data_IF_246262550500
#
_entry.id   IF_246262550500
#
_cell.length_a   1.000
_cell.length_b   1.000
_cell.length_c   1.000
_cell.angle_alpha   90.00
_cell.angle_beta   90.00
_cell.angle_gamma   90.00
#
_symmetry.space_group_name_H-M   'P 1'
#
loop_
_entity.id
_entity.type
_entity.pdbx_description
1 polymer ?
#
# COMPACT_ATOMS: atom_id res chain seq x y z
N UNK A 1 19.73 1.69 -6.79
CA UNK A 1 20.55 3.02 -6.23
C UNK A 1 19.66 3.44 -4.75
N UNK A 2 20.10 3.44 -3.31
CA UNK A 2 19.58 3.63 -2.17
C UNK A 2 20.16 5.32 -1.65
N UNK A 3 19.49 5.89 -1.20
CA UNK A 3 19.86 7.56 -0.75
C UNK A 3 19.32 7.47 0.55
N UNK A 4 20.20 8.04 1.59
CA UNK A 4 19.09 8.87 2.88
C UNK A 4 18.59 9.80 2.20
N UNK A 5 17.58 10.53 2.95
CA UNK A 5 16.93 12.06 2.73
C UNK A 5 18.01 12.62 3.98
N UNK A 6 19.19 12.73 3.55
CA UNK A 6 19.70 13.88 4.98
C UNK A 6 19.65 15.24 4.34
N UNK A 7 19.20 15.75 5.53
CA UNK A 7 18.99 17.41 5.21
C UNK A 7 20.19 18.13 4.79
N UNK A 8 20.03 19.11 4.17
CA UNK A 8 21.04 20.25 3.80
C UNK A 8 21.45 21.12 4.83
N UNK A 9 22.94 21.89 5.12
CA UNK A 9 23.04 22.43 6.38
C UNK A 9 22.03 23.88 5.29
N UNK A 10 22.30 24.25 3.91
CA UNK A 10 21.79 24.86 3.23
C UNK A 10 20.67 24.60 1.66
N UNK A 11 19.58 25.31 1.94
CA UNK A 11 18.97 24.43 0.37
C UNK A 11 19.72 25.10 -0.62
N UNK A 12 19.63 23.88 -1.53
CA UNK A 12 20.50 24.75 -3.09
C UNK A 12 19.50 25.03 -3.82
N UNK A 13 19.21 26.71 -4.27
CA UNK A 13 18.51 26.77 -5.06
C UNK A 13 18.77 26.77 -6.83
N UNK A 14 18.18 26.10 -7.42
CA UNK A 14 18.15 25.85 -9.10
C UNK A 14 18.13 27.11 -9.44
N UNK A 15 18.73 27.15 -10.86
CA UNK A 15 18.46 27.88 -11.73
C UNK A 15 16.97 28.26 -12.22
N UNK A 16 16.44 27.17 -12.55
CA UNK A 16 15.10 26.86 -12.74
C UNK A 16 13.97 27.45 -11.62
N UNK A 17 14.42 27.63 -10.53
CA UNK A 17 13.35 28.19 -9.21
C UNK A 17 13.24 27.11 -8.52
N UNK A 18 13.79 25.90 -8.43
CA UNK A 18 13.64 24.46 -7.65
C UNK A 18 14.37 24.97 -6.35
N UNK A 19 14.06 24.29 -5.19
CA UNK A 19 14.56 24.40 -4.13
C UNK A 19 15.47 22.70 -3.68
N UNK A 20 16.63 22.28 -3.94
CA UNK A 20 17.01 21.64 -3.37
C UNK A 20 17.31 20.82 -1.71
N UNK A 21 16.67 20.08 -0.64
CA UNK A 21 16.40 20.11 0.67
C UNK A 21 17.45 19.17 1.26
N UNK A 22 17.47 18.08 0.29
CA UNK A 22 18.01 16.77 0.84
C UNK A 22 19.24 15.99 -0.27
N UNK A 23 20.01 15.65 0.16
CA UNK A 23 21.04 14.86 -0.42
C UNK A 23 20.49 14.41 -1.60
N UNK A 24 19.49 12.99 -1.12
CA UNK A 24 18.59 12.57 -2.12
C UNK A 24 18.36 13.34 -2.99
N UNK A 25 17.48 14.73 -3.02
CA UNK A 25 17.18 15.69 -4.12
C UNK A 25 18.49 15.99 -4.93
N UNK A 26 19.76 15.96 -4.36
CA UNK A 26 20.62 16.46 -5.43
C UNK A 26 20.92 14.89 -6.20
N UNK A 27 20.83 13.98 -5.69
CA UNK A 27 21.33 12.75 -6.38
C UNK A 27 19.80 12.38 -7.43
N UNK A 28 19.20 12.44 -7.52
CA UNK A 28 17.57 12.83 -8.34
C UNK A 28 18.26 13.56 -9.42
N UNK A 29 18.34 14.91 -9.12
CA UNK A 29 18.83 16.18 -10.41
C UNK A 29 19.85 15.56 -11.07
N UNK A 30 21.01 15.15 -10.09
CA UNK A 30 22.17 14.50 -11.10
C UNK A 30 21.53 13.11 -12.13
N UNK A 31 21.04 12.85 -11.44
CA UNK A 31 20.36 11.32 -12.49
C UNK A 31 19.34 12.16 -14.01
N UNK A 32 18.74 13.19 -13.38
CA UNK A 32 17.87 13.56 -14.22
C UNK A 32 18.53 14.26 -15.52
N UNK A 33 19.75 14.87 -15.37
CA UNK A 33 20.95 15.83 -15.87
C UNK A 33 21.44 14.84 -16.80
N UNK A 34 22.13 14.05 -16.07
CA UNK A 34 22.61 13.11 -16.98
C UNK A 34 22.02 12.57 -17.52
N UNK A 35 20.92 12.05 -17.84
CA UNK A 35 19.65 11.24 -18.92
C UNK A 35 19.11 12.22 -19.72
N UNK A 36 18.95 13.27 -19.43
CA UNK A 36 18.77 14.54 -20.41
C UNK A 36 20.08 14.71 -21.57
N UNK A 37 21.51 14.98 -21.06
CA UNK A 37 22.59 15.14 -21.49
C UNK A 37 22.45 13.50 -22.10
N UNK A 38 22.77 12.60 -22.07
CA UNK A 38 22.38 11.01 -22.89
C UNK A 38 21.14 11.41 -24.22
N UNK A 39 20.17 11.81 -23.88
CA UNK A 39 19.39 11.91 -24.63
C UNK A 39 19.70 12.76 -25.63
N UNK A 40 20.35 14.32 -25.43
CA UNK A 40 20.43 15.40 -26.28
C UNK A 40 21.69 14.58 -27.18
N UNK A 41 23.01 14.22 -26.60
CA UNK A 41 23.88 13.34 -27.01
C UNK A 41 23.20 12.60 -28.54
N UNK A 42 22.46 12.18 -28.23
CA UNK A 42 22.09 10.75 -28.79
C UNK A 42 21.35 11.20 -30.13
N UNK A 43 20.41 12.37 -29.87
CA UNK A 43 19.60 13.21 -31.13
C UNK A 43 20.91 13.62 -32.30
N UNK A 44 22.43 14.05 -31.75
CA UNK A 44 23.01 14.47 -32.88
C UNK A 44 23.97 12.74 -33.57
N UNK A 45 23.53 11.58 -32.95
CA UNK A 45 24.12 9.98 -33.68
C UNK A 45 23.02 9.73 -34.94
N UNK A 46 23.47 9.38 -35.65
CA UNK A 46 22.77 8.57 -36.77
C UNK A 46 22.09 7.02 -36.50
N UNK A 47 20.85 6.81 -36.54
CA UNK A 47 19.83 6.13 -36.00
C UNK A 47 19.92 5.07 -36.60
N UNK A 48 20.84 4.41 -36.30
CA UNK A 48 21.55 3.03 -36.35
C UNK A 48 20.75 2.26 -35.62
N UNK A 49 20.01 0.97 -35.78
CA UNK A 49 19.39 0.26 -34.91
C UNK A 49 20.27 -0.71 -34.39
N UNK A 50 20.99 -0.28 -33.24
CA UNK A 50 22.47 -0.96 -32.53
C UNK A 50 21.49 -2.24 -31.73
N UNK A 51 20.97 -1.94 -31.33
CA UNK A 51 19.67 -2.79 -30.28
C UNK A 51 18.38 -3.03 -30.32
N UNK A 52 17.99 -4.31 -30.43
CA UNK A 52 16.60 -4.75 -30.22
C UNK A 52 15.55 -4.22 -29.45
N UNK A 53 16.15 -3.41 -28.16
CA UNK A 53 14.76 -2.83 -27.34
C UNK A 53 15.60 -1.37 -27.13
N UNK A 54 14.64 -0.20 -27.12
CA UNK A 54 15.07 1.06 -26.83
C UNK A 54 15.76 1.19 -25.26
N UNK A 55 16.61 2.24 -25.44
CA UNK A 55 17.24 1.88 -23.86
C UNK A 55 16.11 2.74 -23.50
N UNK A 56 15.58 2.07 -21.86
CA UNK A 56 14.81 2.70 -21.18
C UNK A 56 15.61 3.51 -20.28
N UNK A 57 15.93 5.17 -20.40
CA UNK A 57 16.06 6.16 -19.68
C UNK A 57 15.57 6.69 -18.63
N UNK A 58 14.16 6.43 -18.58
CA UNK A 58 13.18 6.23 -17.57
C UNK A 58 13.65 5.75 -15.77
N UNK A 59 13.35 6.67 -15.18
CA UNK A 59 13.55 5.99 -13.63
C UNK A 59 12.35 6.29 -12.61
N UNK A 60 12.18 5.76 -11.44
CA UNK A 60 10.72 5.22 -10.72
C UNK A 60 11.72 6.10 -9.23
N UNK A 61 11.37 6.89 -8.63
CA UNK A 61 11.78 7.50 -7.15
C UNK A 61 10.55 6.12 -5.90
N UNK A 62 11.58 5.86 -5.13
CA UNK A 62 10.41 5.02 -4.18
C UNK A 62 10.80 6.37 -2.63
N UNK A 63 9.94 6.32 -1.77
CA UNK A 63 10.10 6.70 -0.52
C UNK A 63 9.51 5.85 0.56
N UNK A 64 10.76 5.39 1.96
CA UNK A 64 10.43 4.66 2.66
C UNK A 64 9.46 5.50 3.64
N UNK A 65 8.23 5.16 3.77
CA UNK A 65 7.25 5.97 4.33
C UNK A 65 6.48 4.40 5.62
N UNK A 66 5.78 5.10 6.67
CA UNK A 66 5.15 3.51 7.13
C UNK A 66 3.52 3.00 6.38
N UNK A 67 3.63 1.57 7.07
CA UNK A 67 2.30 0.95 6.32
C UNK A 67 1.26 1.32 6.04
N UNK A 68 0.63 1.55 5.16
CA UNK A 68 -0.67 1.83 4.72
C UNK A 68 -1.42 0.95 5.93
N UNK A 69 -0.92 -0.22 5.69
CA UNK A 69 -2.36 -1.15 6.41
C UNK A 69 -1.91 -0.99 7.97
N UNK A 70 -3.14 -1.51 8.98
CA UNK A 70 -3.13 -1.00 10.00
C UNK A 70 -2.33 -2.49 10.96
N UNK A 71 -1.19 -2.24 11.58
CA UNK A 71 -1.37 -3.94 11.93
C UNK A 71 -2.13 -4.46 13.45
N UNK A 72 -2.33 -5.64 13.38
CA UNK A 72 -3.33 -6.39 13.96
C UNK A 72 -2.36 -6.26 15.77
N UNK A 73 -3.51 -5.18 16.25
CA UNK A 73 -3.10 -4.66 17.35
C UNK A 73 -3.71 -5.89 18.49
N UNK A 74 -2.91 -6.20 18.69
CA UNK A 74 -2.78 -7.65 20.04
C UNK A 74 -2.51 -6.79 21.14
N UNK A 75 -3.69 -5.65 21.51
CA UNK A 75 -4.68 -5.85 23.26
C UNK A 75 -4.09 -7.11 24.14
N UNK A 76 -2.79 -7.25 24.68
CA UNK A 76 -2.72 -7.30 26.21
C UNK A 76 -3.49 -7.11 26.82
N UNK A 77 -4.60 -7.59 27.22
CA UNK A 77 -5.06 -7.53 28.04
C UNK A 77 -4.57 -7.34 29.99
N UNK A 78 -3.71 -7.46 29.55
CA UNK A 78 -2.81 -7.81 30.78
C UNK A 78 -2.01 -6.54 31.50
N UNK A 79 -2.34 -5.22 30.55
CA UNK A 79 -1.65 -3.59 31.02
C UNK A 79 -2.60 -2.95 31.43
N UNK A 80 -4.11 -3.17 31.81
CA UNK A 80 -4.79 -2.75 32.57
C UNK A 80 -5.18 -3.27 33.85
N UNK A 81 -4.53 -4.36 34.58
CA UNK A 81 -4.63 -4.75 35.80
C UNK A 81 -3.65 -3.51 36.77
N UNK A 82 -4.05 -2.70 37.93
CA UNK A 82 -2.94 -2.45 38.70
C UNK A 82 -2.65 -3.22 39.41
N UNK A 83 -1.08 -3.27 39.92
CA UNK A 83 -0.74 -4.64 40.75
C UNK A 83 -1.64 -4.30 41.63
N UNK A 84 -1.93 -5.47 42.02
CA UNK A 84 -2.49 -5.71 43.38
C UNK A 84 -1.59 -5.66 44.69
N UNK A 85 -2.49 -4.75 45.41
CA UNK A 85 -1.64 -4.57 46.52
C UNK A 85 -2.68 -5.94 47.49
N UNK A 86 -1.94 -6.41 47.93
CA UNK A 86 -2.25 -6.99 49.42
C UNK A 86 -3.14 -7.90 49.30
N UNK A 87 -3.29 -9.21 48.89
CA UNK A 87 -4.36 -10.41 49.34
C UNK A 87 -4.13 -10.14 51.26
N UNK A 88 -4.62 -9.87 51.54
CA UNK A 88 -5.10 -10.24 52.88
C UNK A 88 -6.03 -9.41 53.53
N UNK A 89 -7.42 -9.02 53.43
CA UNK A 89 -8.80 -8.48 53.94
C UNK A 89 -9.97 -9.12 53.45
N UNK A 90 -10.64 -9.90 53.62
CA UNK A 90 -12.17 -9.83 53.75
C UNK A 90 -12.94 -9.26 54.05
N UNK A 91 -14.41 -9.21 53.67
CA UNK A 91 -14.74 -7.98 53.22
C UNK A 91 -15.62 -7.04 54.21
N UNK A 92 -15.81 -5.83 54.26
CA UNK A 92 -16.44 -5.58 55.04
C UNK A 92 -17.43 -3.95 54.09
N UNK A 93 -18.67 -4.01 53.48
CA UNK A 93 -19.92 -2.90 53.04
C UNK A 93 -19.58 -1.98 51.58
N UNK A 94 -20.72 -2.70 50.82
CA UNK A 94 -21.01 -2.00 50.04
C UNK A 94 -20.68 -0.21 50.04
N UNK A 95 -19.86 0.42 48.77
CA UNK A 95 -20.76 1.19 47.40
C UNK A 95 -19.52 1.42 46.82
N UNK A 96 -19.53 0.56 45.84
CA UNK A 96 -18.58 0.72 44.42
C UNK A 96 -19.46 0.08 43.12
N UNK A 97 -20.03 0.51 43.12
CA UNK A 97 -21.15 0.00 41.90
C UNK A 97 -21.25 1.49 40.75
N UNK A 98 -20.54 2.09 41.09
CA UNK A 98 -20.66 3.74 39.97
C UNK A 98 -19.17 3.74 39.12
N UNK A 99 -18.23 2.99 39.11
CA UNK A 99 -16.93 3.38 38.50
C UNK A 99 -16.70 2.52 37.60
N UNK A 100 -17.42 1.15 37.14
CA UNK A 100 -17.44 0.42 36.17
C UNK A 100 -17.93 0.65 34.58
N UNK A 101 -18.83 1.73 34.42
CA UNK A 101 -19.63 2.06 33.23
C UNK A 101 -19.12 2.75 32.46
N UNK A 102 -18.07 3.62 32.94
CA UNK A 102 -17.33 4.43 31.88
C UNK A 102 -16.68 3.37 31.20
N UNK A 103 -16.02 2.52 30.71
CA UNK A 103 -15.73 1.75 29.69
C UNK A 103 -16.14 1.25 28.71
N UNK A 104 -17.82 1.85 28.86
CA UNK A 104 -18.97 0.94 27.80
C UNK A 104 -18.58 1.82 26.57
N UNK A 105 -18.30 3.30 26.31
CA UNK A 105 -18.38 4.40 25.33
C UNK A 105 -17.34 3.73 24.51
N UNK A 106 -16.30 3.09 25.25
CA UNK A 106 -14.72 2.85 23.85
C UNK A 106 -15.17 1.32 23.17
N UNK A 107 -15.91 0.97 23.94
CA UNK A 107 -16.17 -0.91 22.73
C UNK A 107 -16.69 -0.48 21.23
N UNK A 108 -17.91 0.55 21.09
CA UNK A 108 -17.74 0.72 19.19
C UNK A 108 -16.73 1.43 18.60
N UNK A 109 -16.40 2.36 19.09
CA UNK A 109 -14.69 2.93 18.40
C UNK A 109 -13.58 1.88 18.22
N UNK A 110 -13.50 0.82 19.54
CA UNK A 110 -12.59 -0.74 19.10
C UNK A 110 -13.16 -1.25 17.82
N UNK A 111 -14.49 -1.59 18.37
CA UNK A 111 -15.14 -2.26 16.97
C UNK A 111 -14.66 -1.90 15.30
N UNK A 112 -15.07 -0.59 15.43
CA UNK A 112 -14.99 0.54 14.09
C UNK A 112 -13.54 0.59 13.30
N UNK A 113 -12.46 0.39 14.31
CA UNK A 113 -10.99 0.24 14.15
C UNK A 113 -10.75 -1.13 13.34
N UNK A 114 -11.87 -2.38 13.54
CA UNK A 114 -11.79 -3.81 13.35
C UNK A 114 -12.30 -3.70 11.63
N UNK A 115 -12.69 -2.74 10.96
CA UNK A 115 -13.66 -2.53 9.97
C UNK A 115 -12.83 -2.14 8.62
N UNK A 116 -11.79 -1.52 8.89
CA UNK A 116 -10.88 -1.18 7.92
C UNK A 116 -9.80 -1.48 8.29
N UNK A 117 -8.84 -2.51 7.21
CA UNK A 117 -7.50 -2.56 7.74
C UNK A 117 -6.50 -0.86 7.27
N UNK A 118 -7.43 -0.29 6.18
CA UNK A 118 -6.29 0.92 5.69
C UNK A 118 -6.18 1.93 6.17
N UNK A 119 -5.44 2.64 6.76
CA UNK A 119 -5.24 3.97 7.28
C UNK A 119 -5.28 5.12 6.66
N UNK A 120 -5.69 6.27 7.41
CA UNK A 120 -6.52 7.25 7.20
C UNK A 120 -5.61 8.32 5.52
N UNK A 121 -6.66 8.60 4.85
CA UNK A 121 -5.70 9.32 4.12
C UNK A 121 -4.54 8.59 2.42
N UNK A 122 -4.51 7.25 2.89
CA UNK A 122 -4.32 6.33 2.18
C UNK A 122 -4.71 6.66 0.48
N UNK A 123 -3.50 6.00 -0.19
CA UNK A 123 -3.62 6.26 -1.54
C UNK A 123 -3.73 4.90 -2.92
N UNK A 124 -4.69 4.74 -3.36
CA UNK A 124 -4.52 3.48 -4.62
C UNK A 124 -2.74 2.94 -4.69
N UNK A 125 -2.08 4.30 -5.19
CA UNK A 125 -0.57 3.88 -5.69
C UNK A 125 0.67 3.45 -4.51
N UNK A 126 0.04 3.53 -3.30
CA UNK A 126 0.77 3.55 -2.03
C UNK A 126 0.20 2.08 -1.40
N UNK A 127 -0.76 1.45 -1.39
CA UNK A 127 -0.91 0.46 -1.06
C UNK A 127 -0.98 -0.80 -2.39
N UNK A 128 -1.05 -0.17 -3.54
CA UNK A 128 -0.74 -1.05 -4.84
C UNK A 128 0.92 -1.19 -4.13
N UNK A 129 1.57 -0.39 -3.99
CA UNK A 129 3.54 -0.68 -4.13
C UNK A 129 3.77 -1.21 -2.68
N UNK A 130 3.14 -1.54 -1.89
CA UNK A 130 3.21 -2.10 -0.24
C UNK A 130 2.91 -3.60 -0.84
N UNK A 131 1.83 -4.01 -1.29
CA UNK A 131 1.17 -4.85 -1.46
C UNK A 131 2.09 -5.84 -2.50
N UNK A 132 2.28 -5.35 -3.71
CA UNK A 132 3.04 -5.77 -4.21
C UNK A 132 4.92 -5.84 -3.90
N UNK A 133 5.35 -5.13 -3.18
CA UNK A 133 6.78 -5.48 -2.47
C UNK A 133 5.93 -6.76 -1.57
N UNK A 134 5.04 -6.55 -0.95
CA UNK A 134 4.93 -7.55 0.18
C UNK A 134 4.78 -9.47 -0.59
N UNK A 135 4.21 -9.71 -1.81
CA UNK A 135 4.36 -10.03 -2.72
C UNK A 135 5.25 -10.73 -3.41
N UNK A 136 6.13 -10.11 -3.12
CA UNK A 136 7.64 -10.15 -3.78
C UNK A 136 7.94 -9.90 -5.56
N UNK A 137 7.25 -8.80 -5.69
CA UNK A 137 7.02 -8.06 -6.69
C UNK A 137 8.79 -7.53 -7.02
N UNK A 138 9.13 -6.78 -8.15
CA UNK A 138 10.07 -5.78 -9.04
C UNK A 138 9.66 -4.54 -8.60
N UNK A 139 10.80 -3.87 -8.21
CA UNK A 139 10.15 -2.20 -8.05
C UNK A 139 9.61 -1.52 -9.93
N UNK A 140 9.98 -2.51 -10.73
CA UNK A 140 9.81 -2.04 -12.80
C UNK A 140 7.95 -2.52 -12.67
N UNK A 141 7.43 -3.04 -11.49
CA UNK A 141 6.06 -3.47 -12.00
C UNK A 141 5.35 -2.40 -12.85
N UNK A 142 4.15 -2.74 -13.60
CA UNK A 142 3.45 -1.66 -13.94
C UNK A 142 2.37 -2.34 -13.06
N UNK A 143 1.43 -1.02 -12.78
CA UNK A 143 0.19 -0.97 -12.50
C UNK A 143 -1.05 -0.23 -13.45
N UNK A 144 -1.95 -0.87 -14.02
CA UNK A 144 -3.13 -0.55 -15.08
C UNK A 144 -4.26 -0.66 -14.67
N UNK A 145 -5.16 0.30 -14.52
CA UNK A 145 -6.77 -0.04 -14.46
C UNK A 145 -6.98 -0.63 -16.01
N UNK A 146 -7.97 -1.95 -15.40
CA UNK A 146 -8.74 -2.94 -15.92
C UNK A 146 -9.95 -2.06 -16.45
N UNK A 147 -10.24 -1.87 -18.44
CA UNK A 147 -10.86 -1.76 -18.65
C UNK A 147 -12.27 -2.30 -18.97
N UNK A 148 -13.19 -1.74 -18.46
CA UNK A 148 -14.78 -2.31 -19.42
C UNK A 148 -15.64 -3.11 -17.75
N UNK A 149 -15.20 -2.64 -17.26
CA UNK A 149 -15.75 -3.52 -15.64
C UNK A 149 -16.75 -2.81 -15.08
N UNK A 150 -18.14 -3.22 -15.14
CA UNK A 150 -19.22 -2.89 -14.68
C UNK A 150 -19.20 -2.27 -13.02
N UNK A 151 -20.48 -1.87 -12.69
CA UNK A 151 -20.83 -1.27 -11.23
C UNK A 151 -19.71 0.09 -11.13
N UNK A 152 -18.93 0.50 -11.90
CA UNK A 152 -17.58 1.76 -11.48
C UNK A 152 -16.43 1.33 -10.66
N UNK A 153 -16.14 0.04 -10.58
CA UNK A 153 -15.17 -0.95 -9.70
C UNK A 153 -13.91 -0.16 -10.68
N UNK A 154 -12.77 -0.50 -9.98
CA UNK A 154 -12.06 0.28 -10.14
C UNK A 154 -11.02 -1.37 -9.95
N UNK A 155 -10.48 -2.34 -10.86
CA UNK A 155 -9.73 -2.86 -11.06
C UNK A 155 -8.07 -2.76 -11.51
N UNK A 156 -6.94 -2.74 -10.30
CA UNK A 156 -5.54 -2.32 -11.14
C UNK A 156 -5.13 -3.75 -11.23
N UNK A 157 -4.81 -4.37 -12.66
CA UNK A 157 -3.67 -5.29 -12.92
C UNK A 157 -2.30 -4.86 -12.97
N UNK A 158 -1.55 -5.40 -11.93
CA UNK A 158 -0.31 -5.34 -11.51
C UNK A 158 0.96 -6.53 -11.97
N UNK A 159 1.82 -6.19 -12.87
CA UNK A 159 2.23 -6.84 -13.75
C UNK A 159 3.75 -6.59 -13.39
N UNK A 160 4.91 -7.53 -12.78
CA UNK A 160 6.00 -7.45 -12.69
C UNK A 160 6.85 -8.55 -14.32
N UNK A 161 7.27 -7.66 -14.82
CA UNK A 161 8.15 -8.02 -16.24
C UNK A 161 9.72 -9.05 -16.47
N UNK A 162 10.59 -8.72 -14.95
CA UNK A 162 11.43 -8.96 -14.35
C UNK A 162 10.72 -10.92 -13.86
N UNK A 163 9.81 -11.28 -13.59
CA UNK A 163 9.88 -12.39 -12.90
C UNK A 163 8.68 -13.16 -13.76
N UNK A 164 7.86 -12.73 -14.85
CA UNK A 164 6.34 -13.18 -15.53
C UNK A 164 5.15 -13.37 -14.45
N UNK A 165 4.97 -12.29 -13.47
CA UNK A 165 4.11 -12.69 -12.57
C UNK A 165 3.28 -11.69 -12.49
N UNK A 166 1.60 -11.97 -12.31
CA UNK A 166 0.47 -10.73 -12.19
C UNK A 166 -0.48 -11.48 -10.85
N UNK A 167 -0.75 -9.45 -10.39
CA UNK A 167 -1.90 -10.27 -9.57
C UNK A 167 -3.07 -8.65 -10.15
N UNK A 168 -4.41 -9.03 -9.79
CA UNK A 168 -5.14 -7.99 -9.71
C UNK A 168 -5.49 -7.69 -7.97
N UNK A 169 -5.35 -5.99 -8.24
CA UNK A 169 -6.54 -5.48 -6.65
C UNK A 169 -7.52 -4.88 -6.98
N UNK A 170 -8.45 -5.03 -6.44
CA UNK A 170 -9.56 -3.95 -5.80
C UNK A 170 -9.64 -3.27 -4.84
N UNK A 171 -9.59 -1.73 -5.20
CA UNK A 171 -9.25 -0.99 -3.47
C UNK A 171 -10.81 -0.30 -3.30
N UNK A 172 -11.87 -0.73 -3.85
CA UNK A 172 -13.06 -0.15 -3.46
C UNK A 172 -13.65 -0.81 -2.18
N UNK A 173 -15.04 -0.09 -1.85
CA UNK A 173 -15.89 -0.73 -0.52
C UNK A 173 -16.57 -1.69 -1.04
N UNK A 174 -17.14 -2.24 -1.99
CA UNK A 174 -18.08 -3.07 -2.43
C UNK A 174 -17.29 -3.70 -3.85
N UNK A 175 -17.24 -5.36 -4.13
CA UNK A 175 -17.27 -6.01 -5.40
C UNK A 175 -18.81 -6.56 -5.52
N UNK A 176 -18.73 -6.50 -6.83
CA UNK A 176 -19.84 -7.81 -6.81
C UNK A 176 -19.40 -9.03 -8.10
N UNK A 177 -19.89 -9.67 -8.24
CA UNK A 177 -19.38 -10.64 -9.42
C UNK A 177 -19.78 -10.50 -11.18
N UNK A 178 -20.47 -9.52 -10.64
CA UNK A 178 -21.21 -8.84 -11.64
C UNK A 178 -20.31 -7.49 -12.48
N UNK A 179 -19.56 -6.99 -11.60
CA UNK A 179 -18.79 -6.15 -11.48
C UNK A 179 -17.37 -6.49 -11.93
N UNK A 180 -16.59 -7.82 -11.60
CA UNK A 180 -15.68 -8.41 -12.06
C UNK A 180 -16.01 -9.42 -13.25
N UNK A 181 -17.05 -9.60 -14.35
CA UNK A 181 -17.51 -10.28 -15.18
C UNK A 181 -16.55 -10.18 -16.11
N UNK A 182 -15.91 -8.86 -16.35
CA UNK A 182 -14.99 -8.74 -17.59
C UNK A 182 -13.88 -8.98 -17.71
N UNK A 183 -13.17 -9.67 -16.19
CA UNK A 183 -11.98 -10.08 -15.91
C UNK A 183 -11.90 -11.51 -16.48
N UNK A 184 -11.07 -11.74 -16.83
CA UNK A 184 -10.27 -13.09 -17.03
C UNK A 184 -9.49 -13.29 -16.02
N UNK A 185 -10.03 -13.88 -14.58
CA UNK A 185 -9.22 -14.62 -13.69
C UNK A 185 -8.80 -16.03 -14.23
N UNK A 186 -7.60 -16.73 -14.04
CA UNK A 186 -7.45 -17.76 -14.03
C UNK A 186 -7.38 -18.42 -12.44
N UNK A 187 -7.30 -19.90 -12.54
CA UNK A 187 -6.86 -20.28 -10.68
C UNK A 187 -5.71 -19.92 -10.07
N UNK A 188 -4.63 -19.84 -11.04
CA UNK A 188 -3.14 -19.34 -10.68
C UNK A 188 -3.19 -17.94 -10.48
N UNK A 189 -4.46 -16.78 -10.74
CA UNK A 189 -4.28 -15.75 -10.82
C UNK A 189 -4.11 -15.24 -8.99
N UNK A 190 -4.05 -14.25 -8.56
CA UNK A 190 -3.83 -13.95 -7.28
C UNK A 190 -4.67 -12.80 -7.44
N UNK A 191 -5.87 -12.47 -6.90
CA UNK A 191 -6.74 -11.25 -6.34
C UNK A 191 -6.61 -10.81 -5.28
N UNK A 192 -6.44 -9.37 -4.90
CA UNK A 192 -6.69 -9.09 -3.64
C UNK A 192 -7.67 -7.58 -3.67
N UNK A 193 -8.01 -7.96 -2.10
CA UNK A 193 -9.41 -6.62 -2.21
C UNK A 193 -9.61 -6.86 -0.29
N UNK A 194 -9.86 -5.55 -0.54
CA UNK A 194 -10.47 -5.36 1.30
C UNK A 194 -11.32 -6.02 1.53
N UNK A 195 -11.59 -6.23 2.84
CA UNK A 195 -12.26 -7.33 4.02
C UNK A 195 -13.73 -7.00 3.82
N UNK A 196 -13.74 -5.70 4.08
CA UNK A 196 -14.96 -4.92 3.92
C UNK A 196 -15.65 -5.02 2.65
N UNK A 197 -15.14 -5.26 1.22
CA UNK A 197 -15.82 -5.09 0.21
C UNK A 197 -16.18 -6.75 -0.18
N UNK A 198 -15.63 -7.65 0.25
CA UNK A 198 -16.17 -8.88 -0.01
C UNK A 198 -17.59 -9.63 0.70
N UNK A 199 -18.94 -9.61 -0.16
CA UNK A 199 -19.49 -10.60 0.98
C UNK A 199 -19.42 -11.89 1.20
N UNK A 200 -20.02 -12.53 1.84
CA UNK A 200 -19.63 -14.12 1.54
C UNK A 200 -19.96 -15.07 0.22
N UNK A 201 -21.17 -14.83 -0.29
CA UNK A 201 -20.97 -15.02 -1.43
C UNK A 201 -20.02 -14.76 -2.55
N UNK A 202 -20.11 -13.45 -3.13
CA UNK A 202 -18.24 -13.05 -3.73
C UNK A 202 -17.51 -13.87 -3.61
N UNK A 203 -16.90 -13.87 -2.09
CA UNK A 203 -16.12 -14.40 -1.38
C UNK A 203 -15.49 -15.89 -1.97
N UNK A 204 -17.04 -16.75 -2.02
CA UNK A 204 -16.73 -18.07 -2.28
C UNK A 204 -16.31 -18.47 -3.52
N UNK A 205 -17.21 -17.57 -4.30
CA UNK A 205 -17.48 -17.53 -5.94
C UNK A 205 -15.95 -17.54 -5.91
N UNK A 206 -15.55 -16.25 -5.74
CA UNK A 206 -13.79 -15.85 -6.21
C UNK A 206 -13.04 -16.94 -5.67
N UNK A 207 -12.53 -17.76 -4.51
CA UNK A 207 -12.09 -18.47 -3.71
C UNK A 207 -12.45 -19.84 -5.07
N UNK A 208 -13.12 -20.37 -5.94
CA UNK A 208 -13.43 -21.21 -6.80
C UNK A 208 -13.03 -21.16 -8.04
N UNK A 209 -12.74 -19.38 -8.45
CA UNK A 209 -11.78 -19.21 -9.59
C UNK A 209 -10.56 -18.81 -10.09
N UNK A 210 -9.97 -18.38 -8.77
CA UNK A 210 -8.84 -17.64 -8.53
C UNK A 210 -8.19 -17.55 -7.12
N UNK A 211 -6.88 -17.06 -6.50
CA UNK A 211 -6.22 -17.31 -5.21
C UNK A 211 -6.69 -15.68 -4.64
N UNK A 212 -7.68 -16.09 -4.18
CA UNK A 212 -8.30 -14.56 -3.15
C UNK A 212 -7.18 -14.59 -2.15
N UNK A 213 -6.50 -12.90 -1.79
CA UNK A 213 -5.97 -12.68 -1.01
C UNK A 213 -6.96 -11.26 0.00
N UNK A 214 -7.14 -11.00 0.79
CA UNK A 214 -7.93 -10.14 1.79
C UNK A 214 -7.04 -9.26 2.12
N UNK A 215 -7.34 -8.05 2.44
CA UNK A 215 -6.15 -7.14 3.26
C UNK A 215 -7.23 -6.13 3.90
#
# INVERSE_FOLDING_TARGET
MVQLPEPLAKPVVLAGGGELRTIADIGKERIRRVVAGLRDARKDELGLPDRDTPEDLGFRVYRLAESNLRPWAVHDAAAAVPPSGDRDAAPSTASEGAAAIAAADGLPVQLALFTDPLKDGWTPESVITEIALREGYSLSFSAVPVAGLADGVTVYRVHDPARDQRFFICLDDRVTLTALAGLTLEKADLFVCRDSALDDDTAANLALQCRVKVI
#
